data_IF_441985545673
#
_entry.id   IF_441985545673
#
_cell.length_a   1.000
_cell.length_b   1.000
_cell.length_c   1.000
_cell.angle_alpha   90.00
_cell.angle_beta   90.00
_cell.angle_gamma   90.00
#
_symmetry.space_group_name_H-M   'P 1'
#
loop_
_entity.id
_entity.type
_entity.pdbx_description
1 polymer ?
#
# COMPACT_ATOMS: atom_id res chain seq x y z
N UNK A 1 13.24 12.42 -9.40
CA UNK A 1 12.21 13.22 -9.60
C UNK A 1 10.78 12.16 -9.13
N UNK A 2 9.67 13.01 -8.68
CA UNK A 2 9.00 12.01 -7.79
C UNK A 2 7.25 12.26 -8.59
N UNK A 3 6.29 11.32 -8.49
CA UNK A 3 5.40 11.26 -9.20
C UNK A 3 4.45 11.45 -7.91
N UNK A 4 3.52 12.38 -8.26
CA UNK A 4 1.84 12.03 -6.81
C UNK A 4 1.17 11.93 -8.06
N UNK A 5 0.11 10.85 -7.16
CA UNK A 5 -1.17 10.23 -8.18
C UNK A 5 -2.31 10.38 -6.75
N UNK A 6 -3.73 10.90 -7.14
CA UNK A 6 -5.05 11.31 -6.63
C UNK A 6 -5.44 10.58 -7.51
N UNK A 7 -6.70 9.79 -6.58
CA UNK A 7 -7.56 8.78 -7.10
C UNK A 7 -8.32 9.14 -6.08
N UNK A 8 -9.84 9.53 -6.91
CA UNK A 8 -10.82 9.30 -5.69
C UNK A 8 -12.06 8.38 -6.11
N UNK A 9 -12.14 7.38 -7.47
CA UNK A 9 -12.65 6.46 -7.59
C UNK A 9 -12.01 5.46 -8.77
N UNK A 10 -11.52 4.21 -8.64
CA UNK A 10 -11.06 3.72 -9.55
C UNK A 10 -11.62 1.95 -9.43
N UNK A 11 -11.59 1.28 -10.31
CA UNK A 11 -11.88 -0.24 -10.13
C UNK A 11 -10.24 -0.58 -9.94
N UNK A 12 -9.05 -0.67 -10.81
CA UNK A 12 -8.11 -0.84 -10.82
C UNK A 12 -7.12 0.69 -11.03
N UNK A 13 -6.19 0.35 -10.35
CA UNK A 13 -5.38 1.45 -10.38
C UNK A 13 -3.71 0.80 -10.65
N UNK A 14 -3.00 0.43 -12.00
CA UNK A 14 -1.92 0.01 -12.10
C UNK A 14 -1.23 1.18 -12.36
N UNK A 15 0.21 0.75 -10.87
CA UNK A 15 1.36 2.01 -11.02
C UNK A 15 2.64 1.86 -10.83
N UNK A 16 3.24 1.46 -12.13
CA UNK A 16 4.78 1.22 -12.29
C UNK A 16 6.09 2.29 -12.32
N UNK A 17 6.25 2.57 -11.37
CA UNK A 17 7.51 4.01 -11.14
C UNK A 17 8.89 3.33 -10.59
N UNK A 18 9.67 3.86 -11.60
CA UNK A 18 11.20 3.40 -10.98
C UNK A 18 11.67 4.31 -9.70
N UNK A 19 10.97 5.70 -9.86
CA UNK A 19 11.67 6.48 -8.90
C UNK A 19 10.55 6.37 -7.13
N UNK A 20 10.60 7.69 -6.89
CA UNK A 20 10.05 8.19 -5.91
C UNK A 20 7.81 8.19 -6.42
N UNK A 21 6.65 7.16 -5.58
CA UNK A 21 5.83 8.05 -6.12
C UNK A 21 4.75 8.10 -4.65
N UNK A 22 4.14 8.74 -4.85
CA UNK A 22 3.01 9.22 -3.69
C UNK A 22 1.82 9.05 -3.99
N UNK A 23 1.12 8.06 -3.57
CA UNK A 23 -0.78 7.41 -4.52
C UNK A 23 -1.31 7.99 -3.19
N UNK A 24 -2.61 8.61 -3.32
CA UNK A 24 -3.75 8.81 -2.35
C UNK A 24 -4.65 8.40 -3.29
N UNK A 25 -5.52 7.87 -2.51
CA UNK A 25 -6.96 6.56 -2.74
C UNK A 25 -8.17 6.41 -2.24
N UNK A 26 -8.96 7.14 -2.60
CA UNK A 26 -10.18 7.27 -1.69
C UNK A 26 -11.14 6.02 -1.52
N UNK A 27 -11.47 5.43 -2.94
CA UNK A 27 -11.81 4.40 -3.13
C UNK A 27 -11.46 3.43 -4.29
N UNK A 28 -10.67 2.39 -4.10
CA UNK A 28 -10.53 1.10 -5.12
C UNK A 28 -11.08 -0.16 -5.15
N UNK A 29 -11.59 -0.74 -6.19
CA UNK A 29 -11.41 -2.19 -5.57
C UNK A 29 -10.50 -3.02 -5.77
N UNK A 30 -8.74 -2.79 -6.36
CA UNK A 30 -7.65 -3.15 -6.66
C UNK A 30 -6.59 -2.21 -6.97
N UNK A 31 -5.59 -2.46 -5.80
CA UNK A 31 -3.99 -1.08 -6.39
C UNK A 31 -2.92 -1.97 -6.47
N UNK A 32 -3.01 -2.35 -7.75
CA UNK A 32 -1.34 -3.30 -7.84
C UNK A 32 -0.57 -1.95 -8.07
N UNK A 33 0.32 -1.91 -7.27
CA UNK A 33 1.30 -1.00 -7.18
C UNK A 33 3.14 -1.69 -7.09
N UNK A 34 3.55 -1.15 -8.22
CA UNK A 34 4.89 -1.89 -8.47
C UNK A 34 6.39 -0.57 -8.61
N UNK A 35 6.95 -0.33 -7.36
CA UNK A 35 8.08 0.82 -7.42
C UNK A 35 9.17 0.08 -6.97
N UNK A 36 10.54 0.62 -7.62
CA UNK A 36 11.83 0.21 -7.46
C UNK A 36 12.68 0.72 -6.18
N UNK A 37 12.30 2.12 -6.20
CA UNK A 37 12.83 3.10 -4.90
C UNK A 37 11.85 3.15 -4.14
N UNK A 38 11.30 4.27 -3.96
CA UNK A 38 10.36 4.27 -2.36
C UNK A 38 8.75 4.57 -2.95
N UNK A 39 7.81 3.78 -2.14
CA UNK A 39 5.96 3.69 -2.67
C UNK A 39 5.72 4.52 -1.36
N UNK A 40 4.35 5.68 -1.71
CA UNK A 40 4.26 5.58 -0.29
C UNK A 40 2.92 5.83 -0.92
N UNK A 41 1.55 5.32 0.10
CA UNK A 41 0.52 5.16 -0.31
C UNK A 41 -0.35 5.46 0.56
N UNK A 42 -1.52 6.00 0.87
CA UNK A 42 -2.58 6.17 1.48
C UNK A 42 -3.83 5.79 0.49
N UNK A 43 -4.63 5.02 1.86
CA UNK A 43 -6.07 4.63 0.66
C UNK A 43 -6.66 4.21 1.91
N UNK A 44 -8.00 5.26 2.12
CA UNK A 44 -9.27 4.84 2.65
C UNK A 44 -10.13 3.97 2.68
N UNK A 45 -10.28 3.20 1.31
CA UNK A 45 -10.82 1.94 1.41
C UNK A 45 -10.80 1.16 -0.22
N UNK A 46 -9.75 0.00 0.07
CA UNK A 46 -10.09 -1.13 -0.85
C UNK A 46 -10.61 -2.16 -0.71
N UNK A 47 -10.77 -3.34 -1.80
CA UNK A 47 -10.35 -4.51 -1.48
C UNK A 47 -9.32 -5.05 -1.43
N UNK A 48 -8.62 -4.96 -2.60
CA UNK A 48 -7.13 -5.56 -2.36
C UNK A 48 -6.62 -4.45 -2.54
N UNK A 49 -4.93 -4.31 -1.80
CA UNK A 49 -3.72 -3.72 -2.36
C UNK A 49 -2.20 -4.36 -2.24
N UNK A 50 -2.01 -5.15 -3.67
CA UNK A 50 -1.27 -5.81 -3.50
C UNK A 50 -0.16 -5.12 -4.01
N UNK A 51 0.84 -4.84 -3.19
CA UNK A 51 2.33 -3.85 -3.22
C UNK A 51 3.50 -4.22 -3.18
N UNK A 52 4.44 -4.14 -4.40
CA UNK A 52 5.80 -4.80 -4.57
C UNK A 52 6.39 -3.37 -4.23
N UNK A 53 7.46 -3.58 -3.57
CA UNK A 53 8.22 -2.68 -3.58
C UNK A 53 10.14 -2.90 -3.20
N UNK A 54 10.84 -2.63 -4.28
CA UNK A 54 12.21 -2.95 -4.39
C UNK A 54 13.00 -2.41 -2.56
N UNK A 55 13.06 -1.14 -2.28
CA UNK A 55 13.69 -0.20 -1.44
C UNK A 55 12.67 0.01 -0.23
N UNK A 56 11.77 1.07 -0.40
CA UNK A 56 11.51 1.48 0.79
C UNK A 56 9.60 1.92 0.45
N UNK A 57 9.06 1.12 1.22
CA UNK A 57 7.51 1.18 0.93
C UNK A 57 6.60 1.57 2.68
N UNK A 58 5.83 2.72 2.16
CA UNK A 58 4.71 3.19 3.51
C UNK A 58 3.51 3.37 3.09
N UNK A 59 2.88 2.58 3.66
CA UNK A 59 1.36 1.95 3.24
C UNK A 59 0.45 2.01 4.49
N UNK A 60 -0.30 2.98 4.26
CA UNK A 60 -1.65 3.66 5.12
C UNK A 60 -2.82 3.37 4.79
N UNK A 61 -3.35 1.88 5.62
CA UNK A 61 -4.94 1.94 5.20
C UNK A 61 -5.87 2.06 6.21
N UNK A 62 -7.16 2.57 6.21
CA UNK A 62 -7.89 2.74 6.71
C UNK A 62 -8.71 1.38 6.76
N UNK A 63 -9.30 0.65 5.56
CA UNK A 63 -10.05 -0.28 5.13
C UNK A 63 -9.70 -1.07 4.00
N UNK A 64 -9.13 -2.27 4.23
CA UNK A 64 -9.45 -3.33 3.13
C UNK A 64 -9.70 -4.94 3.70
N UNK A 65 -9.66 -5.77 2.46
CA UNK A 65 -10.17 -6.70 2.93
C UNK A 65 -8.68 -7.93 2.68
N UNK A 66 -7.78 -7.23 1.76
CA UNK A 66 -6.63 -7.88 1.42
C UNK A 66 -5.75 -6.96 1.56
N UNK A 67 -4.32 -7.30 2.23
CA UNK A 67 -3.51 -6.37 1.75
C UNK A 67 -1.62 -7.31 1.73
N UNK A 68 -2.20 -7.63 0.19
CA UNK A 68 -0.52 -8.64 0.14
C UNK A 68 0.99 -7.58 -0.24
N UNK A 69 1.54 -7.88 0.16
CA UNK A 69 2.79 -6.74 0.16
C UNK A 69 4.42 -7.69 0.45
N UNK A 70 4.93 -6.77 -0.66
CA UNK A 70 6.20 -7.64 -0.89
C UNK A 70 7.00 -6.69 -1.00
N UNK A 71 8.32 -6.26 -0.01
CA UNK A 71 9.34 -5.67 0.25
C UNK A 71 10.70 -6.54 0.50
N UNK A 72 11.45 -5.84 -0.14
CA UNK A 72 12.53 -6.33 -0.44
C UNK A 72 13.85 -5.43 0.80
N UNK A 73 13.67 -4.43 0.67
CA UNK A 73 14.21 -3.61 2.09
C UNK A 73 13.51 -3.25 3.54
N UNK A 74 12.85 -2.29 3.40
CA UNK A 74 12.33 -2.09 4.47
C UNK A 74 10.59 -1.58 4.24
N UNK A 75 9.80 -2.04 5.15
CA UNK A 75 8.13 -2.21 5.08
C UNK A 75 8.19 -1.46 6.22
N UNK A 76 7.05 -0.08 6.32
CA UNK A 76 6.24 0.64 7.85
C UNK A 76 4.79 0.23 7.14
N UNK A 77 3.47 -0.35 7.55
CA UNK A 77 2.37 -0.83 6.93
C UNK A 77 1.30 0.00 8.06
N UNK A 78 0.55 0.64 8.51
CA UNK A 78 -0.53 0.92 9.01
C UNK A 78 -1.36 0.67 8.86
N UNK A 79 -1.97 0.12 9.88
CA UNK A 79 -3.78 -0.03 9.21
C UNK A 79 -5.34 -0.11 10.29
N UNK A 80 -5.88 0.40 10.04
CA UNK A 80 -6.84 0.66 10.93
C UNK A 80 -8.13 -0.36 10.59
N UNK A 81 -7.91 -1.43 9.44
CA UNK A 81 -9.63 -2.71 9.77
C UNK A 81 -8.61 -3.19 8.27
N UNK A 82 -8.45 -4.35 8.57
CA UNK A 82 -8.30 -5.59 7.65
C UNK A 82 -8.56 -6.71 7.88
N UNK A 83 -8.98 -7.51 7.16
CA UNK A 83 -9.70 -8.73 7.14
C UNK A 83 -7.84 -10.24 6.76
N UNK A 84 -7.33 -9.47 6.31
CA UNK A 84 -5.71 -10.43 5.86
C UNK A 84 -4.39 -9.27 5.33
N UNK A 85 -3.70 -9.77 6.18
CA UNK A 85 -2.12 -8.99 5.81
C UNK A 85 -0.81 -9.71 5.34
N UNK A 86 -1.18 -10.45 4.30
CA UNK A 86 0.36 -11.28 3.85
C UNK A 86 1.45 -10.20 3.58
N UNK A 87 2.20 -9.86 4.65
CA UNK A 87 3.51 -9.51 4.25
C UNK A 87 4.76 -10.22 4.51
N UNK A 88 5.27 -10.51 2.99
CA UNK A 88 6.64 -10.35 2.97
C UNK A 88 7.76 -9.70 2.69
N UNK A 89 8.92 -9.32 3.88
CA UNK A 89 9.70 -8.42 3.88
C UNK A 89 11.21 -9.14 4.12
N UNK A 90 12.14 -8.74 3.42
CA UNK A 90 13.24 -9.64 3.26
C UNK A 90 14.49 -8.53 4.45
N UNK A 91 14.37 -7.21 4.57
CA UNK A 91 15.28 -6.89 5.79
C UNK A 91 14.62 -6.29 7.03
N UNK A 92 13.32 -5.44 6.90
CA UNK A 92 12.51 -4.61 8.01
C UNK A 92 11.25 -4.78 7.94
N UNK A 93 10.35 -4.91 8.50
CA UNK A 93 9.05 -4.55 8.35
C UNK A 93 8.31 -3.84 10.12
N UNK A 94 7.73 -3.07 9.80
CA UNK A 94 6.70 -2.58 11.28
C UNK A 94 5.74 -2.62 10.65
N UNK A 95 4.82 -3.31 11.24
CA UNK A 95 3.26 -3.34 10.98
C UNK A 95 2.33 -2.89 12.81
N UNK A 96 1.53 -1.45 12.46
CA UNK A 96 0.59 -1.26 12.90
C UNK A 96 -0.69 -1.06 12.69
N UNK A 97 -1.61 -2.31 13.83
CA UNK A 97 -2.59 -3.04 13.33
C UNK A 97 -3.47 -2.00 14.55
N UNK A 98 -4.70 -1.43 14.37
CA UNK A 98 -5.63 -0.55 15.41
C UNK A 98 -6.89 -1.69 15.04
N UNK A 99 -7.50 -2.68 15.84
CA UNK A 99 -8.88 -3.31 15.46
C UNK A 99 -10.07 -2.05 15.42
N UNK A 100 -10.27 -1.47 14.77
CA UNK A 100 -11.23 -0.47 15.08
C UNK A 100 -12.42 -0.96 15.80
N UNK A 101 -13.02 -0.96 16.89
CA UNK A 101 -14.21 -2.05 17.61
C UNK A 101 -15.29 -1.28 16.19
N UNK A 102 -16.32 -2.22 16.45
CA UNK A 102 -17.87 -2.11 15.96
C UNK A 102 -18.08 -0.83 16.02
#
# INVERSE_FOLDING_TARGET
MTVIIFIIKARQIPTFVRMTVIIFVKQARQIPTFVRMTAIIFVKQARQIPTFVRMTAIIFVKQARQIPTFVRMTAIIFVKQARQIPTFVRMTVIIFMSNGGL
#
